data_IF_416897222802
#
_entry.id   IF_416897222802
#
_cell.length_a   1.000
_cell.length_b   1.000
_cell.length_c   1.000
_cell.angle_alpha   90.00
_cell.angle_beta   90.00
_cell.angle_gamma   90.00
#
_symmetry.space_group_name_H-M   'P 1'
#
loop_
_entity.id
_entity.type
_entity.pdbx_description
1 polymer ?
#
# COMPACT_ATOMS: atom_id res chain seq x y z
N UNK A 1 6.64 0.77 -26.28
CA UNK A 1 6.45 1.79 -25.70
C UNK A 1 6.91 1.76 -24.13
N UNK A 2 7.69 2.70 -23.85
CA UNK A 2 8.41 2.69 -22.60
C UNK A 2 7.29 2.76 -21.75
N UNK A 3 7.64 1.79 -20.35
CA UNK A 3 6.50 1.80 -19.24
C UNK A 3 6.06 3.37 -18.58
N UNK A 4 6.97 4.22 -18.54
CA UNK A 4 6.90 5.51 -18.37
C UNK A 4 5.39 6.18 -19.34
N UNK A 5 5.57 5.71 -20.11
CA UNK A 5 4.37 6.60 -21.65
C UNK A 5 3.09 5.90 -21.02
N UNK A 6 2.91 5.00 -20.38
CA UNK A 6 1.32 4.02 -19.52
C UNK A 6 0.91 5.31 -18.61
N UNK A 7 1.81 5.01 -17.75
CA UNK A 7 2.09 5.70 -16.29
C UNK A 7 1.87 7.21 -16.40
N UNK A 8 1.92 7.67 -17.62
CA UNK A 8 2.00 8.80 -17.35
C UNK A 8 0.72 9.63 -18.19
N UNK A 9 0.16 8.90 -19.01
CA UNK A 9 -1.38 8.36 -19.89
C UNK A 9 -2.63 8.27 -18.81
N UNK A 10 -2.22 7.23 -17.41
CA UNK A 10 -3.16 6.70 -16.62
C UNK A 10 -3.02 8.42 -15.75
N UNK A 11 -1.73 8.95 -15.38
CA UNK A 11 -2.36 9.97 -14.30
C UNK A 11 -3.13 11.52 -15.11
N UNK A 12 -3.12 11.61 -16.32
CA UNK A 12 -3.67 12.16 -16.77
C UNK A 12 -5.19 12.19 -17.33
N UNK A 13 -5.45 10.91 -17.79
CA UNK A 13 -6.70 10.62 -17.53
C UNK A 13 -7.46 10.57 -16.38
N UNK A 14 -6.66 10.25 -15.24
CA UNK A 14 -7.31 10.24 -14.17
C UNK A 14 -7.33 11.59 -13.07
N UNK A 15 -6.28 12.82 -13.58
CA UNK A 15 -7.03 13.86 -13.52
C UNK A 15 -7.63 14.75 -13.88
N UNK A 16 -8.08 14.62 -15.52
CA UNK A 16 -8.88 15.05 -16.43
C UNK A 16 -10.43 14.41 -16.00
N UNK A 17 -10.70 13.63 -15.25
CA UNK A 17 -11.66 12.65 -15.02
C UNK A 17 -11.93 13.42 -13.43
N UNK A 18 -10.82 13.88 -13.08
CA UNK A 18 -11.03 13.90 -11.82
C UNK A 18 -11.68 12.88 -10.65
N UNK A 19 -12.21 11.91 -10.68
CA UNK A 19 -12.97 10.93 -10.07
C UNK A 19 -12.16 9.43 -10.80
N UNK A 20 -11.60 8.65 -10.08
CA UNK A 20 -11.42 7.30 -10.08
C UNK A 20 -11.89 6.00 -9.20
N UNK A 21 -11.54 5.26 -9.47
CA UNK A 21 -11.55 3.93 -8.33
C UNK A 21 -10.36 2.95 -8.81
N UNK A 22 -9.20 2.47 -7.80
CA UNK A 22 -8.73 1.91 -7.89
C UNK A 22 -8.91 0.53 -6.65
N UNK A 23 -7.91 -0.21 -7.02
CA UNK A 23 -7.50 -1.30 -5.95
C UNK A 23 -6.28 -2.84 -6.19
N UNK A 24 -5.65 -3.35 -5.34
CA UNK A 24 -5.16 -3.96 -5.26
C UNK A 24 -5.76 -5.27 -5.57
N UNK A 25 -4.86 -6.59 -6.70
CA UNK A 25 -5.81 -6.84 -7.54
C UNK A 25 -5.38 -8.66 -6.31
N UNK A 26 -6.95 -9.08 -5.58
CA UNK A 26 -6.46 -10.19 -4.97
C UNK A 26 -6.59 -11.43 -5.88
N UNK A 27 -5.99 -12.40 -5.21
CA UNK A 27 -6.17 -13.72 -5.89
C UNK A 27 -7.55 -14.58 -5.89
N UNK A 28 -9.00 -13.55 -5.05
CA UNK A 28 -10.66 -13.66 -5.16
C UNK A 28 -10.72 -12.90 -6.64
N UNK A 29 -10.07 -12.43 -7.17
CA UNK A 29 -10.65 -11.28 -8.07
C UNK A 29 -10.24 -12.03 -9.61
N UNK A 30 -8.95 -12.78 -9.40
CA UNK A 30 -8.64 -13.63 -10.79
C UNK A 30 -8.85 -15.45 -10.34
N UNK A 31 -10.11 -15.75 -9.46
CA UNK A 31 -10.51 -16.36 -9.67
C UNK A 31 -9.58 -17.79 -9.06
N UNK A 32 -8.48 -17.49 -8.50
CA UNK A 32 -7.45 -18.42 -8.00
C UNK A 32 -7.62 -19.50 -6.63
N UNK A 33 -8.21 -18.66 -6.13
CA UNK A 33 -8.34 -19.21 -4.42
C UNK A 33 -10.08 -20.29 -4.94
N UNK A 34 -10.32 -21.13 -5.99
CA UNK A 34 -11.28 -22.20 -6.04
C UNK A 34 -12.76 -21.45 -5.91
N UNK A 35 -12.65 -20.43 -5.56
CA UNK A 35 -14.43 -19.25 -5.69
C UNK A 35 -14.97 -19.37 -6.71
N UNK A 36 -16.26 -19.95 -6.60
CA UNK A 36 -17.01 -20.27 -7.93
C UNK A 36 -17.18 -18.32 -8.68
N UNK A 37 -16.97 -17.29 -8.06
CA UNK A 37 -17.25 -16.18 -8.98
C UNK A 37 -16.00 -15.30 -9.27
N UNK A 38 -15.40 -15.78 -10.23
CA UNK A 38 -14.30 -14.77 -10.88
C UNK A 38 -14.76 -13.27 -11.51
N UNK A 39 -14.05 -12.30 -11.18
CA UNK A 39 -14.29 -10.76 -11.18
C UNK A 39 -13.67 -10.13 -9.87
N UNK A 40 -13.53 -8.73 -10.71
CA UNK A 40 -12.54 -7.73 -9.63
C UNK A 40 -13.94 -7.29 -8.86
N UNK A 41 -13.60 -7.32 -7.63
CA UNK A 41 -14.28 -6.80 -6.53
C UNK A 41 -14.56 -5.56 -6.24
N UNK A 42 -15.62 -5.03 -5.94
CA UNK A 42 -15.89 -3.44 -5.84
C UNK A 42 -16.31 -3.05 -4.47
N UNK A 43 -15.86 -1.96 -3.37
CA UNK A 43 -16.39 -2.14 -2.23
C UNK A 43 -17.30 -1.27 -2.25
N UNK A 44 -18.61 -2.13 -1.45
CA UNK A 44 -19.61 -0.82 -1.52
C UNK A 44 -19.51 0.49 -1.33
N UNK A 45 -18.18 1.56 -0.67
CA UNK A 45 -18.21 2.85 -0.78
C UNK A 45 -18.03 3.20 -2.35
N UNK A 46 -17.66 3.03 -3.43
CA UNK A 46 -17.38 3.05 -4.48
C UNK A 46 -18.56 2.84 -5.36
N UNK A 47 -19.90 2.83 -5.04
CA UNK A 47 -21.20 2.49 -5.68
C UNK A 47 -21.70 3.98 -6.26
N UNK A 48 -21.41 4.85 -5.73
CA UNK A 48 -21.26 6.45 -7.14
C UNK A 48 -20.62 6.40 -8.27
N UNK A 49 -19.75 5.81 -8.17
CA UNK A 49 -18.91 5.61 -9.36
C UNK A 49 -19.47 4.57 -10.28
N UNK A 50 -19.97 3.79 -9.80
CA UNK A 50 -20.59 2.97 -10.83
C UNK A 50 -21.78 3.21 -11.69
N UNK A 51 -22.94 3.24 -10.28
CA UNK A 51 -24.26 3.22 -10.00
C UNK A 51 -24.89 4.56 -9.08
N UNK A 52 -26.06 5.35 -10.13
CA UNK A 52 -26.81 6.60 -9.64
C UNK A 52 -28.27 5.86 -8.62
N UNK A 53 -28.40 4.59 -8.86
CA UNK A 53 -29.57 3.73 -7.98
C UNK A 53 -29.06 3.62 -6.96
N UNK A 54 -29.90 3.82 -5.69
CA UNK A 54 -29.24 3.29 -4.48
C UNK A 54 -28.96 1.57 -4.09
N UNK A 55 -28.44 1.00 -3.32
CA UNK A 55 -27.89 -0.23 -3.45
C UNK A 55 -29.34 -0.64 -3.22
N UNK A 56 -29.71 -1.34 -3.76
CA UNK A 56 -31.21 -2.75 -3.59
C UNK A 56 -30.84 -3.52 -2.34
N UNK A 57 -32.15 -3.59 -1.64
CA UNK A 57 -32.38 -4.52 -0.41
C UNK A 57 -32.47 -5.94 -0.94
N UNK A 58 -33.53 -6.22 -2.21
CA UNK A 58 -33.70 -7.33 -2.94
C UNK A 58 -32.98 -7.43 -4.26
N UNK A 59 -32.72 -9.03 -4.73
CA UNK A 59 -32.39 -8.95 -6.07
C UNK A 59 -30.86 -8.51 -6.78
N UNK A 60 -30.71 -8.40 -8.36
CA UNK A 60 -29.74 -8.45 -8.62
C UNK A 60 -30.17 -7.05 -9.48
N UNK A 61 -28.79 -5.77 -9.24
CA UNK A 61 -28.84 -4.84 -9.79
C UNK A 61 -27.17 -5.05 -10.78
N UNK A 62 -27.31 -5.11 -12.03
CA UNK A 62 -26.32 -4.94 -13.21
C UNK A 62 -26.56 -3.96 -14.21
N UNK A 63 -25.39 -3.98 -14.87
CA UNK A 63 -25.52 -3.42 -16.10
C UNK A 63 -23.88 -3.31 -16.90
N UNK A 64 -24.11 -3.39 -18.17
CA UNK A 64 -22.86 -3.49 -19.18
C UNK A 64 -22.40 -2.81 -19.28
N UNK A 65 -21.20 -2.11 -19.18
CA UNK A 65 -20.03 -1.35 -19.36
C UNK A 65 -18.87 -1.45 -20.57
N UNK A 66 -19.00 -0.60 -21.30
CA UNK A 66 -17.03 -0.17 -22.01
C UNK A 66 -15.97 -0.32 -21.41
N UNK A 67 -14.83 -1.28 -21.83
CA UNK A 67 -13.66 -1.00 -21.15
C UNK A 67 -12.78 -0.85 -22.72
N UNK A 68 -12.09 0.09 -21.98
CA UNK A 68 -10.85 0.87 -22.92
C UNK A 68 -9.51 0.51 -22.10
N UNK A 69 -8.43 -0.34 -22.67
CA UNK A 69 -7.40 -0.51 -22.22
C UNK A 69 -6.23 -0.18 -23.48
N UNK A 70 -5.88 0.23 -23.23
CA UNK A 70 -4.47 0.83 -24.14
C UNK A 70 -3.92 -0.08 -24.76
N UNK A 71 -3.78 -0.26 -25.79
CA UNK A 71 -3.35 -0.89 -27.52
C UNK A 71 -4.48 -2.39 -27.39
N UNK A 72 -4.95 -2.56 -26.46
CA UNK A 72 -6.21 -3.33 -26.66
C UNK A 72 -7.62 -3.39 -27.48
N UNK A 73 -8.45 -4.01 -28.13
CA UNK A 73 -9.60 -3.98 -28.15
C UNK A 73 -10.66 -3.60 -27.17
N UNK A 74 -11.23 -2.79 -27.52
CA UNK A 74 -12.75 -2.49 -26.59
C UNK A 74 -13.21 -3.57 -26.70
N UNK A 75 -13.78 -3.95 -25.17
CA UNK A 75 -14.31 -5.06 -24.57
C UNK A 75 -15.79 -4.47 -23.69
N UNK A 76 -17.13 -5.25 -23.49
CA UNK A 76 -17.66 -4.93 -22.71
C UNK A 76 -17.45 -6.15 -21.35
N UNK A 77 -17.64 -5.29 -19.97
CA UNK A 77 -18.03 -6.09 -18.99
C UNK A 77 -19.28 -5.88 -17.68
N UNK A 78 -19.26 -6.55 -17.30
CA UNK A 78 -20.29 -6.58 -16.44
C UNK A 78 -20.56 -5.99 -15.14
N UNK A 79 -20.70 -5.19 -14.66
CA UNK A 79 -20.69 -4.36 -13.31
C UNK A 79 -22.32 -5.14 -12.57
N UNK A 80 -21.94 -6.04 -11.76
CA UNK A 80 -23.26 -6.30 -10.46
C UNK A 80 -23.15 -6.41 -9.09
N UNK A 81 -24.49 -6.15 -8.54
CA UNK A 81 -24.26 -6.19 -7.36
C UNK A 81 -25.89 -7.80 -6.89
N UNK A 82 -25.07 -8.36 -5.88
CA UNK A 82 -25.51 -9.68 -5.20
C UNK A 82 -25.99 -9.01 -4.12
N UNK A 83 -27.65 -8.88 -3.86
CA UNK A 83 -28.27 -8.49 -2.50
C UNK A 83 -28.22 -9.59 -1.72
N UNK A 84 -28.26 -10.80 -2.14
CA UNK A 84 -27.87 -12.03 -1.29
C UNK A 84 -26.39 -12.22 -0.60
N UNK A 85 -25.84 -11.99 -1.51
CA UNK A 85 -24.28 -12.23 -1.15
C UNK A 85 -23.80 -11.01 -0.56
N UNK A 86 -24.24 -9.84 -0.54
CA UNK A 86 -23.80 -8.69 -0.66
C UNK A 86 -22.87 -8.37 -0.76
N UNK A 87 -22.54 -8.69 -2.73
CA UNK A 87 -21.31 -8.94 -3.53
C UNK A 87 -21.33 -7.95 -4.65
N UNK A 88 -20.48 -6.97 -4.69
CA UNK A 88 -20.14 -6.09 -5.99
C UNK A 88 -19.09 -5.91 -6.68
N UNK A 89 -19.10 -6.63 -8.13
CA UNK A 89 -17.41 -6.80 -9.09
C UNK A 89 -18.10 -6.21 -10.22
N UNK A 90 -16.89 -6.33 -11.02
CA UNK A 90 -17.07 -6.29 -12.07
C UNK A 90 -16.31 -7.80 -13.13
N UNK A 91 -17.40 -8.35 -13.67
CA UNK A 91 -17.07 -9.68 -14.05
C UNK A 91 -17.01 -9.73 -15.47
N UNK A 92 -16.92 -10.62 -15.93
CA UNK A 92 -16.55 -10.65 -17.31
C UNK A 92 -15.09 -9.80 -18.00
N UNK A 93 -14.51 -9.19 -17.08
CA UNK A 93 -13.51 -8.45 -17.53
C UNK A 93 -12.18 -9.50 -17.74
N UNK A 94 -11.84 -10.73 -17.09
CA UNK A 94 -10.49 -11.08 -17.10
C UNK A 94 -10.87 -11.68 -18.03
N UNK A 95 -12.15 -12.06 -18.85
CA UNK A 95 -12.24 -13.10 -20.14
C UNK A 95 -11.51 -12.50 -20.86
N UNK A 96 -12.29 -11.13 -21.13
CA UNK A 96 -11.89 -10.21 -22.46
C UNK A 96 -10.72 -9.39 -22.41
N UNK A 97 -10.02 -9.34 -21.59
CA UNK A 97 -8.55 -8.79 -21.36
C UNK A 97 -7.39 -9.15 -21.65
N UNK A 98 -6.59 -8.49 -22.14
CA UNK A 98 -5.22 -9.12 -22.87
C UNK A 98 -4.51 -9.81 -21.64
N UNK A 99 -4.90 -9.92 -20.42
CA UNK A 99 -3.78 -10.23 -19.33
C UNK A 99 -3.75 -11.50 -19.04
N UNK A 100 -2.04 -12.05 -18.81
CA UNK A 100 -2.53 -13.27 -17.94
C UNK A 100 -3.12 -12.70 -16.36
N UNK A 101 -4.38 -13.43 -15.91
CA UNK A 101 -4.79 -12.55 -14.81
C UNK A 101 -4.51 -13.60 -13.59
N UNK A 102 -3.61 -14.56 -13.53
CA UNK A 102 -2.54 -15.37 -12.32
C UNK A 102 -1.75 -14.33 -12.17
N UNK A 103 -1.01 -13.55 -13.15
CA UNK A 103 0.36 -13.24 -13.15
C UNK A 103 -0.14 -11.25 -12.14
N UNK A 104 -1.20 -11.13 -12.33
CA UNK A 104 -1.68 -10.18 -12.07
C UNK A 104 -2.20 -9.40 -10.56
N UNK A 105 -1.92 -10.98 -10.03
CA UNK A 105 -1.82 -10.64 -8.24
C UNK A 105 -1.10 -9.68 -7.43
N UNK A 106 -1.85 -9.16 -7.07
CA UNK A 106 -1.20 -7.56 -6.13
C UNK A 106 -0.70 -6.35 -6.98
N UNK A 107 -0.97 -6.77 -8.30
CA UNK A 107 -1.18 -5.26 -9.49
C UNK A 107 -2.79 -4.89 -8.93
N UNK A 108 -2.16 -2.79 -9.32
CA UNK A 108 -2.89 -2.21 -9.51
C UNK A 108 -3.52 -1.77 -10.24
N UNK A 109 -5.20 -2.04 -9.79
CA UNK A 109 -6.35 -1.71 -11.23
C UNK A 109 -6.77 -0.52 -10.75
N UNK A 110 -6.61 0.09 -11.57
CA UNK A 110 -7.67 1.71 -12.13
C UNK A 110 -8.64 1.27 -12.88
N UNK A 111 -10.17 2.15 -12.72
CA UNK A 111 -11.08 2.18 -13.48
C UNK A 111 -11.78 3.62 -13.50
N UNK A 112 -11.26 4.47 -14.47
CA UNK A 112 -11.92 5.94 -14.65
C UNK A 112 -12.45 5.99 -15.55
N UNK A 113 -13.53 6.47 -14.86
CA UNK A 113 -14.59 6.90 -15.84
C UNK A 113 -14.83 7.72 -16.55
N UNK A 114 -14.90 7.30 -18.16
CA UNK A 114 -15.27 8.86 -19.10
C UNK A 114 -16.80 8.70 -19.55
N UNK A 115 -17.05 8.06 -18.89
CA UNK A 115 -19.07 7.98 -18.96
C UNK A 115 -19.36 7.13 -17.99
N UNK A 116 -21.11 7.46 -17.80
CA UNK A 116 -21.88 6.43 -17.03
C UNK A 116 -21.88 4.64 -17.09
N UNK A 117 -20.63 4.78 -18.60
CA UNK A 117 -21.05 3.04 -18.87
C UNK A 117 -19.28 3.12 -19.87
N UNK A 118 -18.95 3.73 -19.61
CA UNK A 118 -17.52 3.80 -20.28
C UNK A 118 -16.53 3.69 -19.44
N UNK A 119 -15.35 3.38 -19.32
CA UNK A 119 -14.11 2.83 -18.14
C UNK A 119 -12.96 3.28 -18.94
N UNK A 120 -11.98 3.72 -18.94
CA UNK A 120 -10.53 3.62 -19.14
C UNK A 120 -10.20 2.63 -18.18
N UNK A 121 -9.24 1.66 -18.28
CA UNK A 121 -8.61 1.05 -16.92
C UNK A 121 -7.17 0.68 -17.46
N UNK A 122 -6.44 1.34 -16.25
CA UNK A 122 -5.02 0.78 -16.39
C UNK A 122 -4.42 -0.59 -15.39
N UNK A 123 -3.63 -0.76 -15.56
CA UNK A 123 -3.14 -2.22 -14.56
C UNK A 123 -1.73 -1.69 -14.63
N UNK A 124 -1.23 -1.57 -13.22
CA UNK A 124 0.17 -1.49 -12.80
C UNK A 124 0.86 -2.46 -12.32
N UNK A 125 1.92 -3.50 -12.92
CA UNK A 125 2.03 -4.71 -12.27
C UNK A 125 3.76 -4.53 -11.74
N UNK A 126 4.41 -3.12 -11.98
CA UNK A 126 5.27 -2.65 -11.52
C UNK A 126 5.41 -2.22 -10.07
N UNK A 127 6.55 -2.11 -9.29
CA UNK A 127 6.38 -1.29 -8.33
C UNK A 127 6.76 0.28 -8.66
N UNK A 128 7.21 0.45 -9.12
CA UNK A 128 7.65 1.98 -9.82
C UNK A 128 6.15 2.71 -10.07
N UNK A 129 5.17 2.18 -11.43
CA UNK A 129 4.17 2.90 -11.56
C UNK A 129 2.82 2.87 -10.28
N UNK A 130 3.25 1.26 -9.28
CA UNK A 130 2.09 1.58 -8.18
C UNK A 130 2.72 2.86 -7.43
N UNK A 131 4.12 2.72 -7.25
CA UNK A 131 4.41 3.66 -6.08
C UNK A 131 3.86 5.21 -6.65
N UNK A 132 4.36 5.70 -7.79
CA UNK A 132 3.89 6.73 -8.16
C UNK A 132 3.09 6.98 -8.77
N UNK A 133 2.03 6.02 -9.17
CA UNK A 133 0.92 6.48 -8.93
C UNK A 133 -0.09 6.56 -7.78
N UNK A 134 0.28 6.10 -6.73
CA UNK A 134 -0.34 5.85 -5.09
C UNK A 134 0.65 7.16 -5.34
N UNK A 135 1.80 7.77 -5.17
CA UNK A 135 2.09 8.75 -4.18
C UNK A 135 1.38 10.34 -5.16
N UNK A 136 1.53 10.27 -6.64
CA UNK A 136 0.90 11.53 -7.52
C UNK A 136 -0.76 12.09 -6.94
N UNK A 137 -1.27 10.79 -6.38
CA UNK A 137 -2.60 11.28 -6.06
C UNK A 137 -2.91 11.00 -4.85
N UNK A 138 -1.72 10.57 -3.94
CA UNK A 138 -1.58 10.56 -2.41
C UNK A 138 -2.98 9.47 -1.92
N UNK A 139 -2.88 8.68 -2.21
CA UNK A 139 -3.67 7.14 -1.59
C UNK A 139 -3.50 6.13 -0.64
N UNK A 140 -4.24 5.81 0.42
CA UNK A 140 -4.42 5.14 0.80
C UNK A 140 -5.30 3.74 0.55
N UNK A 141 -4.61 2.74 0.65
CA UNK A 141 -4.89 1.55 -0.32
C UNK A 141 -4.82 0.38 0.91
N UNK A 142 -4.53 0.47 2.28
CA UNK A 142 -4.95 -0.45 3.34
C UNK A 142 -5.79 -1.19 3.64
N UNK A 143 -7.26 -0.22 3.07
CA UNK A 143 -8.48 -1.11 2.54
C UNK A 143 -8.32 -2.27 1.29
N UNK A 144 -7.54 -2.44 0.42
CA UNK A 144 -7.42 -2.62 -0.92
C UNK A 144 -8.08 -2.09 -1.77
N UNK A 145 -8.33 -0.64 -1.67
CA UNK A 145 -9.27 0.06 -2.69
C UNK A 145 -9.15 1.22 -2.30
N UNK A 146 -9.09 2.53 -2.86
CA UNK A 146 -9.37 3.85 -2.62
C UNK A 146 -10.13 3.89 -3.90
N UNK A 147 -10.87 5.72 -3.66
CA UNK A 147 -12.13 6.44 -4.09
C UNK A 147 -11.16 7.62 -4.63
N UNK A 148 -10.98 7.83 -5.53
CA UNK A 148 -10.29 9.45 -5.72
C UNK A 148 -11.70 10.53 -6.35
N UNK A 149 -11.49 11.59 -5.77
CA UNK A 149 -12.64 12.27 -6.43
C UNK A 149 -11.95 13.95 -5.95
N UNK A 150 -11.91 14.68 -7.05
CA UNK A 150 -11.74 16.19 -6.73
C UNK A 150 -12.84 16.97 -6.37
N UNK A 151 -13.57 16.69 -5.18
CA UNK A 151 -14.47 17.89 -4.79
C UNK A 151 -14.25 18.75 -3.17
N UNK A 152 -14.36 19.82 -3.99
CA UNK A 152 -14.76 20.41 -2.50
C UNK A 152 -15.44 20.25 -1.40
N UNK A 153 -14.96 20.55 -0.14
CA UNK A 153 -15.72 20.53 1.11
C UNK A 153 -16.73 19.76 1.15
N UNK A 154 -17.12 18.84 1.88
CA UNK A 154 -18.37 18.10 2.73
C UNK A 154 -18.29 18.55 4.32
N UNK A 155 -19.19 19.61 4.78
CA UNK A 155 -19.22 19.98 6.17
C UNK A 155 -19.18 18.80 6.97
N UNK A 156 -18.39 18.20 8.10
CA UNK A 156 -18.22 17.86 9.32
C UNK A 156 -19.83 18.09 10.29
N UNK A 157 -19.78 16.75 10.67
CA UNK A 157 -20.69 16.16 12.04
C UNK A 157 -20.15 16.18 12.90
N UNK A 158 -20.45 16.80 13.95
CA UNK A 158 -19.87 17.12 15.65
C UNK A 158 -19.99 16.09 16.37
N UNK A 159 -18.66 15.16 15.70
CA UNK A 159 -18.31 14.02 16.73
C UNK A 159 -17.18 14.22 16.68
N UNK A 160 -16.66 13.94 17.64
CA UNK A 160 -14.85 13.77 17.43
C UNK A 160 -13.79 12.86 17.34
N UNK A 161 -14.26 13.37 15.96
CA UNK A 161 -13.88 12.29 14.86
C UNK A 161 -11.89 12.03 14.85
N UNK A 162 -11.45 11.29 14.50
CA UNK A 162 -9.65 11.43 14.17
C UNK A 162 -9.11 12.35 13.40
N UNK A 163 -9.92 12.96 12.90
CA UNK A 163 -9.71 13.47 11.97
C UNK A 163 -9.53 14.86 12.51
N UNK A 164 -10.68 15.56 13.28
CA UNK A 164 -10.70 16.16 14.32
C UNK A 164 -9.63 16.57 15.28
N UNK A 165 -9.09 15.18 15.73
CA UNK A 165 -7.93 14.81 16.78
C UNK A 165 -6.45 15.62 15.54
N UNK A 166 -6.46 15.11 14.64
CA UNK A 166 -5.51 15.05 13.61
C UNK A 166 -5.52 16.75 13.34
N UNK A 167 -6.33 17.17 12.91
CA UNK A 167 -6.81 19.18 12.77
C UNK A 167 -6.08 19.44 13.96
N UNK A 168 -6.32 19.47 14.91
CA UNK A 168 -5.98 20.18 16.17
C UNK A 168 -4.69 19.89 15.95
N UNK A 169 -4.18 18.85 16.40
CA UNK A 169 -2.80 19.10 16.33
C UNK A 169 -1.67 19.20 15.78
N UNK A 170 -2.25 19.17 14.41
CA UNK A 170 -1.28 19.85 13.09
C UNK A 170 -1.66 21.26 13.19
N UNK A 171 -2.34 22.29 13.97
CA UNK A 171 -2.57 23.27 14.05
C UNK A 171 -1.56 24.04 14.43
N UNK A 172 -0.27 24.19 14.98
CA UNK A 172 0.57 24.36 15.16
C UNK A 172 2.05 24.67 14.10
N UNK A 173 1.79 23.34 13.51
CA UNK A 173 2.81 22.51 12.70
C UNK A 173 2.88 23.94 11.38
N UNK A 174 4.13 24.41 11.36
CA UNK A 174 3.86 25.29 9.80
C UNK A 174 4.66 25.09 9.26
N UNK A 175 5.91 24.19 9.75
CA UNK A 175 6.38 23.31 8.03
C UNK A 175 6.44 21.68 8.42
N UNK A 176 7.01 21.53 7.01
CA UNK A 176 6.35 19.93 7.25
C UNK A 176 7.50 18.88 8.24
N UNK A 177 7.17 18.34 8.94
CA UNK A 177 8.31 17.92 9.93
C UNK A 177 8.69 16.29 9.19
N UNK A 178 10.20 16.41 9.50
CA UNK A 178 10.98 15.18 8.70
C UNK A 178 10.00 13.62 9.39
N UNK A 179 10.45 12.63 8.61
CA UNK A 179 9.42 11.22 8.39
C UNK A 179 9.43 10.52 9.35
N UNK A 180 10.42 11.05 10.51
CA UNK A 180 10.61 10.14 11.78
C UNK A 180 9.53 10.99 13.01
N UNK A 181 9.77 12.86 12.46
CA UNK A 181 8.22 13.34 13.70
C UNK A 181 6.92 12.98 13.00
N UNK A 182 7.21 13.00 11.70
CA UNK A 182 5.96 12.77 10.81
C UNK A 182 4.88 11.24 11.61
N UNK A 183 5.92 10.55 11.62
CA UNK A 183 5.04 8.37 11.92
C UNK A 183 5.21 9.12 13.65
N UNK A 184 6.16 9.76 14.67
CA UNK A 184 5.42 10.01 15.74
C UNK A 184 4.58 10.51 15.96
N UNK A 185 3.52 11.66 15.49
CA UNK A 185 2.83 12.04 15.70
C UNK A 185 1.86 11.55 14.83
N UNK A 186 1.66 10.91 14.22
CA UNK A 186 0.65 9.60 13.64
C UNK A 186 0.76 8.38 15.02
N UNK A 187 1.81 7.86 15.38
CA UNK A 187 1.24 6.74 16.49
C UNK A 187 0.57 7.28 17.34
N UNK A 188 1.46 8.97 18.10
CA UNK A 188 0.60 9.75 19.05
C UNK A 188 -0.76 10.01 19.30
N UNK A 189 -1.45 10.57 17.90
CA UNK A 189 -2.83 10.97 17.46
C UNK A 189 -3.78 9.54 17.64
N UNK A 190 -3.33 8.76 16.88
CA UNK A 190 -3.93 7.08 16.50
C UNK A 190 -4.03 6.87 18.08
N UNK A 191 -2.84 6.37 18.76
CA UNK A 191 -2.68 5.77 20.37
C UNK A 191 -3.64 6.89 21.45
N UNK A 192 -3.49 7.80 21.43
CA UNK A 192 -4.25 8.87 21.81
C UNK A 192 -5.29 9.06 21.73
N UNK A 193 -6.39 9.06 20.23
CA UNK A 193 -7.70 8.25 19.92
C UNK A 193 -8.25 6.93 20.78
N UNK A 194 -8.06 6.45 20.33
CA UNK A 194 -8.21 4.83 20.53
C UNK A 194 -7.51 4.45 22.35
N UNK A 195 -7.06 5.24 22.50
CA UNK A 195 -6.65 5.37 24.02
C UNK A 195 -6.10 3.72 24.48
N UNK A 196 -5.08 3.21 23.51
CA UNK A 196 -4.54 2.21 23.32
C UNK A 196 -3.51 2.29 24.66
N UNK A 197 -3.57 0.76 25.13
CA UNK A 197 -2.87 0.71 26.51
C UNK A 197 -1.22 -0.35 25.70
N UNK A 198 -1.88 -0.91 24.74
CA UNK A 198 -0.56 -2.01 24.46
C UNK A 198 -0.01 -1.96 22.80
N UNK A 199 0.34 -2.39 22.14
CA UNK A 199 0.93 -2.58 20.63
C UNK A 199 0.62 -4.12 20.36
N UNK A 200 0.07 -3.84 19.53
CA UNK A 200 -1.08 -5.05 18.62
C UNK A 200 -0.09 -4.65 17.48
N UNK A 201 0.94 -5.48 16.72
CA UNK A 201 2.06 -5.32 16.00
C UNK A 201 1.76 -5.32 14.76
N UNK A 202 0.35 -6.23 14.54
CA UNK A 202 -0.04 -6.47 12.89
C UNK A 202 -1.09 -5.31 12.54
N UNK A 203 -1.87 -5.35 13.45
CA UNK A 203 -2.50 -4.40 13.66
C UNK A 203 -2.49 -2.74 13.76
N UNK A 204 -1.69 -2.74 14.53
CA UNK A 204 -1.53 -0.84 14.35
C UNK A 204 -0.45 -0.55 13.71
N UNK A 205 0.68 -1.53 12.81
CA UNK A 205 1.45 -0.83 12.09
C UNK A 205 0.59 -0.54 10.88
N UNK A 206 -0.29 -1.15 10.03
CA UNK A 206 -1.80 -0.70 9.31
C UNK A 206 -1.85 0.70 9.63
N UNK A 207 -2.69 0.62 11.07
CA UNK A 207 -3.38 1.93 11.42
C UNK A 207 -2.92 2.72 11.67
N UNK A 208 -1.33 2.91 11.90
CA UNK A 208 -0.35 4.01 11.94
C UNK A 208 0.21 4.48 10.62
N UNK A 209 0.37 3.64 9.26
CA UNK A 209 0.80 3.82 8.33
C UNK A 209 -0.54 4.96 7.98
N UNK A 210 -1.74 4.18 7.83
CA UNK A 210 -2.88 5.06 7.51
C UNK A 210 -2.97 6.40 8.18
N UNK A 211 -2.77 6.59 9.28
CA UNK A 211 -3.29 7.67 9.82
C UNK A 211 -1.52 9.02 9.35
N UNK A 212 -0.39 8.07 9.85
CA UNK A 212 0.77 9.06 8.84
C UNK A 212 0.11 9.65 7.29
N UNK A 213 -0.37 8.84 6.57
CA UNK A 213 -0.54 9.35 5.62
C UNK A 213 -2.13 10.21 5.45
N UNK A 214 -3.22 9.84 6.22
CA UNK A 214 -4.02 11.25 6.71
C UNK A 214 -2.97 12.53 7.58
N UNK A 215 -2.54 12.12 8.38
CA UNK A 215 -1.86 13.72 9.16
C UNK A 215 -0.38 14.03 7.74
N UNK A 216 -0.04 13.48 7.09
CA UNK A 216 0.73 14.10 6.20
C UNK A 216 -0.28 14.77 4.86
N UNK A 217 -1.33 14.29 4.58
CA UNK A 217 -2.34 14.93 3.89
C UNK A 217 -2.85 16.47 3.93
N UNK A 218 -3.81 16.32 5.48
CA UNK A 218 -3.87 17.49 5.78
C UNK A 218 -2.89 18.51 6.00
N UNK A 219 -1.79 18.19 6.39
CA UNK A 219 -0.62 19.08 6.18
C UNK A 219 -0.03 19.66 5.11
N UNK A 220 -0.06 18.71 4.14
CA UNK A 220 -0.15 19.14 2.58
C UNK A 220 -0.97 20.69 2.39
N UNK A 221 -2.19 19.59 2.23
CA UNK A 221 -3.03 20.76 2.47
C UNK A 221 -3.31 22.32 2.80
N UNK A 222 -2.64 22.14 4.17
CA UNK A 222 -2.13 23.46 5.02
C UNK A 222 -1.19 24.41 4.79
N UNK A 223 -0.10 23.33 4.25
CA UNK A 223 1.07 23.82 4.08
C UNK A 223 1.04 24.80 2.74
N UNK A 224 0.50 24.04 2.12
CA UNK A 224 0.80 24.62 0.58
C UNK A 224 -0.62 25.47 0.30
N UNK A 225 -1.62 25.84 1.22
CA UNK A 225 -2.36 26.61 0.94
C UNK A 225 -2.23 27.64 0.17
N UNK A 226 -0.93 28.54 0.38
CA UNK A 226 -0.84 29.70 0.01
C UNK A 226 -0.57 29.62 -1.96
N UNK A 227 0.25 28.59 -1.99
CA UNK A 227 0.58 27.70 -3.37
C UNK A 227 -0.24 27.55 -4.33
N UNK A 228 -1.41 26.91 -3.37
CA UNK A 228 -2.65 26.17 -3.74
C UNK A 228 -3.53 27.71 -4.30
N UNK A 229 -3.87 28.41 -3.51
CA UNK A 229 -4.78 29.77 -3.70
C UNK A 229 -4.10 30.94 -4.60
N UNK A 230 -2.66 30.52 -5.18
CA UNK A 230 -2.11 31.93 -5.70
C UNK A 230 -2.00 31.19 -7.22
N UNK A 231 -1.90 32.18 -7.81
CA UNK A 231 -1.62 31.90 -9.47
C UNK A 231 0.36 31.70 -9.32
N UNK A 232 0.90 30.62 -10.23
CA UNK A 232 2.31 30.78 -9.90
C UNK A 232 2.80 32.32 -10.97
N UNK A 233 1.88 32.51 -12.07
CA UNK A 233 2.40 33.06 -12.91
C UNK A 233 3.58 33.15 -13.80
N UNK A 234 4.51 32.14 -13.59
CA UNK A 234 5.55 31.40 -14.64
C UNK A 234 5.52 30.01 -14.15
N UNK A 235 5.87 29.25 -15.62
CA UNK A 235 5.68 27.81 -15.15
C UNK A 235 6.83 26.96 -14.78
N UNK A 236 8.21 27.79 -14.22
CA UNK A 236 9.09 27.42 -13.75
C UNK A 236 8.94 26.88 -12.24
N UNK A 237 8.08 28.55 -11.48
CA UNK A 237 7.82 28.00 -9.85
C UNK A 237 6.78 27.35 -9.99
N UNK A 238 5.84 26.96 -11.16
CA UNK A 238 4.73 25.67 -10.66
C UNK A 238 5.32 24.28 -10.75
N UNK A 239 6.36 24.19 -11.68
CA UNK A 239 7.32 22.81 -11.81
C UNK A 239 8.39 22.99 -10.88
N UNK A 240 8.83 23.67 -10.15
CA UNK A 240 9.51 23.48 -8.96
C UNK A 240 8.76 23.14 -7.61
N UNK A 241 7.70 23.76 -7.77
CA UNK A 241 6.48 23.84 -6.29
C UNK A 241 6.27 22.33 -6.64
N UNK A 242 5.79 21.63 -7.54
CA UNK A 242 5.26 20.19 -8.19
C UNK A 242 6.61 19.14 -8.26
N UNK A 243 7.56 19.39 -8.20
CA UNK A 243 8.88 18.72 -8.20
C UNK A 243 8.99 18.03 -6.49
N UNK A 244 8.66 19.90 -5.81
CA UNK A 244 9.12 19.72 -4.69
C UNK A 244 8.05 18.87 -3.59
N UNK A 245 6.81 19.45 -4.15
CA UNK A 245 5.87 18.17 -3.59
C UNK A 245 5.61 16.83 -3.72
N UNK A 246 6.02 16.33 -4.96
CA UNK A 246 5.99 14.73 -5.49
C UNK A 246 6.95 14.34 -5.15
N UNK A 247 8.67 14.70 -5.03
CA UNK A 247 9.52 14.18 -4.16
C UNK A 247 9.59 14.04 -2.46
N UNK A 248 8.89 14.84 -1.78
CA UNK A 248 8.36 14.90 -0.78
C UNK A 248 7.39 13.92 -0.48
N UNK A 249 6.78 13.90 -1.25
CA UNK A 249 5.71 12.19 -1.25
C UNK A 249 6.86 10.67 -1.37
N UNK A 250 7.01 11.04 -2.29
CA UNK A 250 7.87 9.48 -2.95
C UNK A 250 9.18 9.33 -1.16
N UNK A 251 9.57 10.82 -0.35
CA UNK A 251 10.69 10.27 0.35
C UNK A 251 10.07 9.89 1.83
N UNK A 252 8.51 10.12 1.88
CA UNK A 252 7.97 9.75 3.04
C UNK A 252 7.51 8.47 3.05
N UNK A 253 6.66 8.48 1.80
CA UNK A 253 6.51 6.38 1.56
C UNK A 253 7.42 5.41 1.41
N UNK A 254 8.58 6.18 1.42
CA UNK A 254 9.72 5.12 1.37
C UNK A 254 10.57 5.16 2.60
N UNK A 255 10.00 5.99 3.57
CA UNK A 255 10.79 5.85 4.92
C UNK A 255 9.35 5.22 6.11
N UNK A 256 8.52 5.44 6.40
CA UNK A 256 7.11 5.23 6.84
C UNK A 256 7.10 4.11 7.19
N UNK A 257 7.02 2.70 6.60
CA UNK A 257 7.19 1.79 6.89
C UNK A 257 8.62 1.38 7.89
N UNK A 258 9.88 1.74 7.83
CA UNK A 258 10.51 1.32 8.26
C UNK A 258 10.76 2.20 9.71
N UNK A 259 10.30 3.50 9.74
CA UNK A 259 9.65 3.79 11.30
C UNK A 259 8.92 3.45 12.28
N UNK A 260 7.86 2.86 11.86
CA UNK A 260 7.09 2.26 12.15
C UNK A 260 7.05 1.16 12.95
N UNK A 261 8.17 0.34 11.99
CA UNK A 261 8.68 -1.11 12.37
C UNK A 261 9.78 -1.28 13.21
N UNK A 262 10.42 -0.11 13.01
CA UNK A 262 11.46 0.22 13.91
C UNK A 262 10.91 0.63 15.79
N UNK A 263 10.00 1.68 15.33
CA UNK A 263 9.15 2.11 16.87
C UNK A 263 8.88 0.56 17.23
N UNK A 264 8.22 -0.36 16.82
CA UNK A 264 7.23 -1.77 17.31
C UNK A 264 8.81 -2.10 17.65
N UNK A 265 9.89 -2.59 16.91
CA UNK A 265 11.08 -3.84 17.66
C UNK A 265 11.92 -2.76 18.57
N UNK A 266 11.66 -1.44 19.04
CA UNK A 266 12.25 -1.03 20.47
C UNK A 266 11.43 -0.93 21.40
N UNK A 267 10.19 -1.02 20.78
CA UNK A 267 9.53 -1.10 21.94
C UNK A 267 8.69 -2.53 22.54
N UNK A 268 8.77 -3.40 22.23
CA UNK A 268 9.01 -4.87 22.24
C UNK A 268 10.88 -5.60 23.07
N UNK A 269 11.60 -4.36 23.01
CA UNK A 269 12.98 -4.54 23.55
C UNK A 269 14.08 -5.35 22.71
N UNK A 270 13.23 -5.49 21.44
CA UNK A 270 14.41 -6.47 20.75
C UNK A 270 15.72 -5.52 20.13
N UNK A 271 17.31 -6.25 20.29
CA UNK A 271 18.52 -6.02 19.36
C UNK A 271 18.56 -5.92 18.45
N UNK A 272 18.44 -5.24 17.39
CA UNK A 272 18.70 -4.69 16.38
C UNK A 272 19.40 -3.12 16.04
N UNK A 273 20.03 -3.25 14.64
CA UNK A 273 20.27 -1.65 14.19
C UNK A 273 19.19 -1.66 13.18
N UNK A 274 18.95 -0.21 12.64
CA UNK A 274 18.17 0.02 11.74
C UNK A 274 19.00 1.28 11.06
N UNK A 275 19.58 1.76 9.70
CA UNK A 275 20.19 0.79 8.97
C UNK A 275 21.14 0.06 9.48
N UNK A 276 21.15 -1.67 9.46
CA UNK A 276 22.04 -2.12 9.46
C UNK A 276 23.66 -2.00 8.83
N UNK A 277 24.17 -2.42 8.67
CA UNK A 277 25.59 -2.40 7.88
C UNK A 277 26.05 -4.38 7.68
N UNK A 278 26.67 -4.28 6.45
CA UNK A 278 27.33 -5.60 6.35
C UNK A 278 28.26 -5.21 5.44
N UNK A 279 28.47 -6.16 4.44
CA UNK A 279 29.75 -6.38 3.37
C UNK A 279 29.58 -4.70 2.87
N UNK A 280 30.33 -4.06 2.74
CA UNK A 280 30.77 -3.28 1.82
C UNK A 280 30.13 -1.71 2.09
N UNK A 281 29.33 -1.05 1.23
CA UNK A 281 28.88 -0.05 1.52
C UNK A 281 26.92 -0.55 1.62
N UNK A 282 26.83 -2.25 1.77
CA UNK A 282 25.45 -2.66 2.05
C UNK A 282 24.42 -2.03 3.44
N UNK A 283 23.12 -1.86 3.23
CA UNK A 283 22.35 -1.52 4.31
C UNK A 283 21.12 -2.25 4.29
N UNK A 284 21.51 -3.20 4.69
CA UNK A 284 19.56 -4.52 5.21
C UNK A 284 19.12 -3.30 6.17
N UNK A 285 17.70 -3.04 5.94
CA UNK A 285 16.96 -1.93 6.75
C UNK A 285 16.80 -2.39 8.17
N UNK A 286 16.53 -3.66 8.22
CA UNK A 286 16.96 -4.20 9.98
C UNK A 286 18.05 -5.33 9.86
N UNK A 287 19.15 -5.23 11.04
CA UNK A 287 19.94 -6.65 11.04
C UNK A 287 19.85 -6.48 12.94
N UNK A 288 20.06 -8.19 13.22
CA UNK A 288 20.06 -8.47 14.46
C UNK A 288 20.83 -9.42 14.79
N UNK A 289 21.50 -9.61 16.03
CA UNK A 289 21.01 -8.68 17.00
C UNK A 289 22.12 -6.75 16.45
N UNK A 290 22.81 -7.19 15.94
CA UNK A 290 23.50 -5.63 15.92
C UNK A 290 24.71 -5.78 14.18
N UNK A 291 25.01 -4.89 14.14
CA UNK A 291 26.16 -4.48 12.92
C UNK A 291 27.12 -5.30 13.48
N UNK A 292 27.78 -4.93 15.09
CA UNK A 292 29.15 -5.22 15.71
C UNK A 292 28.78 -6.81 15.75
N UNK A 293 28.07 -7.52 15.86
CA UNK A 293 28.09 -9.01 15.93
C UNK A 293 28.28 -9.57 14.74
N UNK A 294 27.24 -8.59 13.66
CA UNK A 294 27.66 -9.31 11.78
C UNK A 294 28.90 -9.02 11.68
N UNK A 295 30.02 -8.49 12.25
CA UNK A 295 30.99 -7.67 11.21
C UNK A 295 32.30 -8.69 12.34
N UNK A 296 31.47 -9.45 13.51
CA UNK A 296 32.30 -10.22 14.34
C UNK A 296 32.34 -11.67 13.61
N UNK A 297 33.60 -11.81 12.97
CA UNK A 297 33.58 -13.33 12.37
C UNK A 297 33.44 -14.53 13.71
N UNK A 298 33.55 -14.30 15.04
CA UNK A 298 33.61 -15.62 15.76
C UNK A 298 32.19 -15.80 16.23
N UNK A 299 31.17 -14.32 15.73
CA UNK A 299 29.75 -14.97 16.28
C UNK A 299 29.10 -15.70 15.45
N UNK A 300 28.40 -16.74 15.76
CA UNK A 300 27.65 -17.43 15.11
C UNK A 300 26.86 -16.87 14.15
N UNK A 301 27.03 -17.39 12.48
CA UNK A 301 26.09 -17.29 11.52
C UNK A 301 24.82 -17.52 11.66
N UNK A 302 23.92 -18.83 12.24
CA UNK A 302 23.08 -19.12 12.67
C UNK A 302 22.33 -18.14 13.48
N UNK A 303 22.63 -17.27 14.61
CA UNK A 303 22.52 -16.29 15.19
C UNK A 303 22.03 -14.94 14.79
N UNK A 304 22.61 -15.06 13.43
CA UNK A 304 22.32 -13.55 12.85
C UNK A 304 20.76 -13.34 12.06
N UNK A 305 20.88 -12.35 11.61
CA UNK A 305 19.07 -12.28 11.04
C UNK A 305 18.79 -11.23 10.33
N UNK A 306 18.04 -10.93 9.45
CA UNK A 306 18.07 -9.52 8.54
C UNK A 306 16.54 -9.58 8.66
N UNK A 307 15.99 -8.36 7.94
CA UNK A 307 14.55 -8.28 7.72
C UNK A 307 14.66 -7.23 6.80
N UNK A 308 13.82 -6.98 5.22
CA UNK A 308 13.79 -5.81 5.21
C UNK A 308 12.30 -5.87 4.72
N UNK A 309 12.33 -4.53 4.38
CA UNK A 309 10.93 -4.19 4.61
C UNK A 309 10.82 -3.07 3.50
N UNK A 310 9.78 -3.41 2.93
CA UNK A 310 9.18 -3.15 1.97
C UNK A 310 7.43 -2.90 1.83
N UNK A 311 6.99 -1.37 1.36
CA UNK A 311 5.54 -1.09 1.52
C UNK A 311 5.09 -1.88 0.29
N UNK A 312 5.33 -1.95 -0.83
CA UNK A 312 5.41 -2.81 -1.91
C UNK A 312 6.88 -3.43 -2.31
N UNK A 313 6.67 -5.17 -2.60
CA UNK A 313 7.79 -6.05 -2.88
C UNK A 313 8.08 -6.24 -4.33
N UNK A 314 7.13 -6.68 -5.32
CA UNK A 314 6.92 -7.42 -6.70
C UNK A 314 7.95 -7.94 -7.10
N UNK A 315 8.66 -6.63 -7.86
CA UNK A 315 10.21 -7.61 -8.34
C UNK A 315 11.11 -6.77 -7.60
N UNK A 316 11.39 -6.42 -6.59
CA UNK A 316 12.32 -5.63 -5.58
C UNK A 316 12.44 -6.44 -4.85
N UNK A 317 11.92 -7.34 -4.46
CA UNK A 317 12.65 -8.25 -3.45
C UNK A 317 13.91 -8.52 -3.69
N UNK A 318 14.16 -9.25 -5.04
CA UNK A 318 15.40 -10.03 -5.18
C UNK A 318 16.61 -8.55 -4.66
N UNK A 319 16.30 -7.72 -4.43
CA UNK A 319 17.29 -6.68 -3.98
C UNK A 319 17.64 -7.06 -2.86
N UNK A 320 17.17 -7.69 -1.52
CA UNK A 320 17.32 -7.98 -0.35
C UNK A 320 18.47 -9.29 -0.17
N UNK A 321 18.34 -10.01 -1.65
CA UNK A 321 19.36 -10.97 -1.55
C UNK A 321 20.51 -10.71 -1.67
N UNK A 322 21.15 -9.89 -1.62
CA UNK A 322 22.41 -9.46 -1.63
C UNK A 322 23.09 -8.70 -0.61
N UNK A 323 21.80 -8.12 0.05
CA UNK A 323 22.16 -7.30 1.44
C UNK A 323 22.94 -7.90 2.62
N UNK A 324 23.23 -9.15 3.07
CA UNK A 324 23.56 -9.56 3.74
C UNK A 324 24.20 -11.07 3.14
N UNK A 325 25.68 -11.67 3.32
CA UNK A 325 26.57 -12.54 2.87
C UNK A 325 26.73 -13.94 4.04
N UNK A 326 26.21 -13.32 5.55
CA UNK A 326 26.57 -14.53 6.34
C UNK A 326 24.87 -14.81 6.48
N UNK A 327 23.94 -14.33 6.07
CA UNK A 327 22.78 -14.48 6.71
C UNK A 327 22.03 -15.61 4.99
N UNK A 328 21.91 -16.82 5.08
CA UNK A 328 21.09 -17.33 4.03
C UNK A 328 19.94 -17.52 4.23
N UNK A 329 18.64 -17.60 5.46
CA UNK A 329 17.75 -17.10 5.13
C UNK A 329 17.43 -15.51 5.87
N UNK A 330 16.89 -15.00 4.72
CA UNK A 330 16.28 -13.56 4.60
C UNK A 330 14.78 -13.57 5.38
N UNK A 331 14.65 -12.41 5.87
CA UNK A 331 13.08 -12.41 6.37
C UNK A 331 12.78 -10.74 5.63
N UNK A 332 11.45 -10.63 4.88
CA UNK A 332 10.71 -9.84 3.88
C UNK A 332 9.86 -8.76 4.66
N UNK A 333 9.57 -7.90 5.36
CA UNK A 333 8.36 -7.41 5.94
C UNK A 333 7.84 -6.73 4.61
N UNK A 334 6.61 -6.42 4.00
CA UNK A 334 5.59 -6.39 2.95
C UNK A 334 3.99 -6.16 3.90
N UNK A 335 3.94 -5.08 3.17
CA UNK A 335 2.38 -4.38 2.88
C UNK A 335 1.70 -4.79 2.28
N UNK A 336 2.64 -5.56 1.18
CA UNK A 336 1.61 -6.01 0.07
C UNK A 336 0.66 -6.69 0.42
N UNK A 337 -0.77 -6.54 -1.14
CA UNK A 337 -2.02 -6.99 -0.72
C UNK A 337 -1.74 -8.17 -2.13
N UNK A 338 -1.08 -9.06 -1.18
CA UNK A 338 -1.05 -10.63 -2.03
C UNK A 338 0.39 -10.43 -3.06
N UNK A 339 0.61 -11.68 -3.36
CA UNK A 339 1.92 -11.77 -4.00
C UNK A 339 1.56 -12.93 -4.80
N UNK A 340 1.87 -13.31 -6.72
CA UNK A 340 1.54 -14.34 -6.92
C UNK A 340 1.83 -15.76 -6.67
N UNK A 341 1.61 -16.81 -7.06
CA UNK A 341 2.15 -17.89 -6.64
C UNK A 341 3.71 -18.04 -7.10
N UNK A 342 3.84 -17.77 -8.11
CA UNK A 342 5.14 -18.12 -9.07
C UNK A 342 6.60 -17.50 -8.00
N UNK A 343 5.91 -15.53 -8.02
CA UNK A 343 6.72 -15.25 -7.35
C UNK A 343 6.66 -15.58 -5.89
N UNK A 344 6.14 -16.30 -4.90
CA UNK A 344 6.13 -17.03 -3.77
C UNK A 344 6.63 -17.98 -3.62
N UNK A 345 7.28 -18.76 -4.99
CA UNK A 345 7.63 -19.76 -4.93
C UNK A 345 8.97 -19.55 -5.66
N UNK A 346 9.16 -18.64 -6.01
CA UNK A 346 11.14 -17.64 -6.09
C UNK A 346 11.18 -17.54 -4.95
N UNK A 347 10.40 -16.79 -4.20
CA UNK A 347 11.19 -15.96 -3.06
C UNK A 347 11.40 -17.58 -1.96
N UNK A 348 11.04 -18.82 -2.55
CA UNK A 348 10.91 -20.03 -1.15
C UNK A 348 12.25 -20.64 -1.56
N UNK A 349 12.50 -20.66 -2.97
CA UNK A 349 13.70 -21.26 -3.86
C UNK A 349 15.09 -20.65 -3.35
N UNK A 350 14.49 -19.21 -3.06
CA UNK A 350 16.19 -18.00 -2.40
C UNK A 350 15.60 -18.15 -1.10
N UNK A 351 15.53 -19.02 -0.40
CA UNK A 351 15.84 -18.76 0.95
C UNK A 351 14.87 -17.46 1.84
N UNK A 352 13.91 -17.02 0.98
CA UNK A 352 12.99 -15.43 1.87
C UNK A 352 11.58 -16.29 2.49
N UNK A 353 11.51 -15.63 3.94
CA UNK A 353 10.56 -15.82 4.70
C UNK A 353 9.84 -14.30 4.28
N UNK A 354 8.49 -14.32 4.25
CA UNK A 354 7.86 -13.28 3.79
C UNK A 354 7.27 -13.01 5.46
N UNK A 355 6.93 -12.14 5.87
CA UNK A 355 6.35 -11.63 6.78
C UNK A 355 5.51 -10.94 6.66
N UNK A 356 4.09 -10.67 6.93
CA UNK A 356 2.72 -9.92 6.42
C UNK A 356 2.04 -9.45 7.45
N UNK A 357 1.53 -8.59 8.09
CA UNK A 357 0.68 -8.03 8.85
C UNK A 357 -0.55 -9.40 8.67
N UNK A 358 -0.86 -10.09 9.97
CA UNK A 358 -1.77 -10.85 9.87
C UNK A 358 -3.50 -10.36 9.18
N UNK A 359 -3.82 -9.10 9.21
CA UNK A 359 -4.94 -9.13 8.34
C UNK A 359 -4.86 -9.22 7.17
N UNK A 360 -3.80 -9.11 6.48
CA UNK A 360 -3.47 -9.13 5.02
C UNK A 360 -2.98 -10.42 4.45
N UNK A 361 -2.70 -11.53 5.11
CA UNK A 361 -2.84 -13.17 4.80
C UNK A 361 -4.40 -13.35 4.42
N UNK A 362 -5.30 -12.98 4.41
CA UNK A 362 -6.45 -13.64 3.37
C UNK A 362 -6.42 -12.82 1.89
N UNK A 363 -6.01 -12.16 1.63
CA UNK A 363 -4.80 -11.53 0.02
C UNK A 363 -4.39 -12.44 -0.77
N UNK A 364 -3.69 -13.13 -0.27
CA UNK A 364 -2.59 -13.96 -0.62
C UNK A 364 -3.61 -15.43 -1.13
N UNK A 365 -2.80 -15.71 -2.12
CA UNK A 365 -3.42 -17.48 -2.63
C UNK A 365 -3.40 -18.50 -1.20
N UNK A 366 -5.06 -19.18 -1.26
CA UNK A 366 -5.05 -19.66 0.34
C UNK A 366 -3.96 -21.05 0.33
N UNK A 367 -3.41 -21.92 -0.51
CA UNK A 367 -2.51 -22.32 -0.13
C UNK A 367 -0.99 -22.14 0.21
N UNK A 368 -0.91 -21.33 -0.15
CA UNK A 368 0.44 -20.72 0.17
C UNK A 368 0.44 -19.56 1.44
N UNK A 369 -0.64 -19.72 2.34
CA UNK A 369 -0.84 -18.72 3.70
C UNK A 369 -0.31 -19.49 4.58
N UNK A 370 -0.10 -20.43 4.60
CA UNK A 370 0.53 -21.06 5.64
C UNK A 370 2.01 -21.01 5.35
N UNK A 371 2.48 -20.35 4.71
CA UNK A 371 3.90 -19.99 4.56
C UNK A 371 4.26 -18.77 5.01
N UNK A 372 3.28 -18.18 5.16
CA UNK A 372 3.31 -16.46 5.68
C UNK A 372 3.76 -16.26 7.47
N UNK A 373 4.82 -15.60 7.52
CA UNK A 373 4.93 -15.20 8.73
C UNK A 373 3.83 -13.54 9.18
N UNK A 374 3.03 -13.77 10.43
CA UNK A 374 2.51 -12.45 10.92
C UNK A 374 4.00 -11.48 11.71
N UNK A 375 4.22 -10.26 11.73
CA UNK A 375 4.88 -9.74 12.50
C UNK A 375 5.00 -9.83 14.04
N UNK A 376 4.06 -10.30 14.49
CA UNK A 376 3.62 -11.15 15.62
C UNK A 376 4.73 -12.16 15.90
N UNK A 377 4.59 -12.86 15.17
CA UNK A 377 5.67 -14.24 14.67
C UNK A 377 6.59 -14.07 14.53
N UNK A 378 7.34 -12.90 13.86
CA UNK A 378 8.62 -12.77 13.78
C UNK A 378 9.08 -11.85 15.13
N UNK A 379 8.19 -11.00 15.85
CA UNK A 379 8.41 -10.74 16.98
C UNK A 379 8.85 -11.62 18.07
N UNK A 380 8.11 -12.85 18.47
CA UNK A 380 8.14 -13.70 19.16
C UNK A 380 9.43 -14.49 18.99
N UNK A 381 9.65 -14.54 17.64
CA UNK A 381 10.70 -15.61 17.42
C UNK A 381 11.74 -14.93 17.07
N UNK A 382 12.50 -13.83 16.98
CA UNK A 382 13.44 -12.52 17.35
C UNK A 382 13.53 -12.74 19.15
N UNK A 383 12.49 -13.08 19.62
CA UNK A 383 12.59 -12.58 21.37
C UNK A 383 13.15 -14.04 21.58
N UNK A 384 12.49 -15.03 21.12
CA UNK A 384 12.87 -16.56 21.95
C UNK A 384 14.52 -16.68 21.42
N UNK A 385 14.55 -16.04 20.46
CA UNK A 385 16.15 -16.33 19.71
C UNK A 385 17.80 -15.65 20.61
N UNK A 386 16.93 -13.93 20.90
CA UNK A 386 17.83 -13.78 21.58
C UNK A 386 17.65 -13.53 23.03
N UNK A 387 16.97 -14.23 23.94
CA UNK A 387 16.47 -14.59 25.18
C UNK A 387 15.63 -12.71 25.87
N UNK A 388 15.01 -12.09 24.77
CA UNK A 388 14.22 -10.90 25.46
C UNK A 388 12.85 -11.26 26.05
N UNK A 389 12.90 -10.60 27.06
CA UNK A 389 11.79 -11.21 28.06
C UNK A 389 9.80 -9.99 27.46
#
# INVERSE_FOLDING_TARGET
MSENELLSNAINAANLSGRFFCKFVSANDVGVNGAHQEGVYLNKKSWSLFFKEPIPSSGILDKFVKIHIENWKDFTSRIVYYSSKKEFRITQFWTNSPYNKEELVGALIIFIPVSSEDYKVYLFNTEEEIELFINTFSLSLINNFSIYNKGFGQPLAIEETLESQINQTIELIQDFPNTTEMSKIARNIYMSFYKKKQINADEDLLKWVETEYTVFRFLEKKIYHNQLMTPFLEIEALLEFANTALNRRKSRAGKSLEHHVHYIFSSFGLPFDNPGKTEGKKKPDFLFPSTADYMDKKFPDEMLMMLGAKTTCKDRWRQILNEANRIPRKHLLTLQQGVSKNQMDEMQTENITLVVPKPLHKMYPNEYQHRLWTLTQFIEFVKEKYGVK
#
